data_IF_143842906590
#
_entry.id   IF_143842906590
#
_cell.length_a   1.000
_cell.length_b   1.000
_cell.length_c   1.000
_cell.angle_alpha   90.00
_cell.angle_beta   90.00
_cell.angle_gamma   90.00
#
_symmetry.space_group_name_H-M   'P 1'
#
loop_
_entity.id
_entity.type
_entity.pdbx_description
1 polymer ?
#
# COMPACT_ATOMS: atom_id res chain seq x y z
N UNK A 1 23.49 5.67 -11.03
CA UNK A 1 22.53 6.54 -11.05
C UNK A 1 21.37 5.59 -11.12
N UNK A 2 19.73 6.25 -10.41
CA UNK A 2 18.70 5.48 -10.13
C UNK A 2 18.24 6.15 -11.42
N UNK A 3 17.36 5.61 -12.20
CA UNK A 3 16.47 5.99 -13.92
C UNK A 3 15.67 7.65 -12.88
N UNK A 4 15.49 8.64 -14.24
CA UNK A 4 14.52 9.50 -13.54
C UNK A 4 13.09 8.37 -13.79
N UNK A 5 12.19 9.39 -12.40
CA UNK A 5 10.89 9.08 -12.59
C UNK A 5 10.10 10.01 -13.62
N UNK A 6 9.85 9.15 -14.31
CA UNK A 6 9.21 9.79 -15.74
C UNK A 6 7.41 8.99 -15.24
N UNK A 7 6.94 7.74 -15.02
CA UNK A 7 6.12 7.08 -15.47
C UNK A 7 5.87 6.71 -13.75
N UNK A 8 4.56 6.23 -14.10
CA UNK A 8 4.01 5.39 -12.52
C UNK A 8 4.57 3.77 -13.15
N UNK A 9 4.77 3.40 -13.91
CA UNK A 9 4.86 2.51 -14.77
C UNK A 9 6.38 2.01 -14.33
N UNK A 10 7.45 2.84 -13.92
CA UNK A 10 9.05 2.73 -13.63
C UNK A 10 8.84 2.70 -11.85
N UNK A 11 7.86 2.54 -11.21
CA UNK A 11 7.78 2.01 -9.51
C UNK A 11 8.14 1.08 -9.65
N UNK A 12 8.76 0.53 -8.26
CA UNK A 12 9.19 -0.47 -7.36
C UNK A 12 7.26 -1.43 -7.52
N UNK A 13 7.10 -2.55 -7.88
CA UNK A 13 6.26 -3.68 -7.20
C UNK A 13 5.80 -3.64 -5.81
N UNK A 14 4.53 -4.01 -5.93
CA UNK A 14 4.33 -3.89 -4.20
C UNK A 14 4.07 -3.22 -3.63
N UNK A 15 4.24 -1.67 -4.02
CA UNK A 15 3.71 -0.12 -3.11
C UNK A 15 2.02 -0.40 -2.95
N UNK A 16 1.87 0.48 -2.10
CA UNK A 16 0.26 0.49 -2.00
C UNK A 16 -0.04 1.81 -2.98
N UNK A 17 -1.39 1.25 -3.38
CA UNK A 17 -2.35 2.00 -4.33
C UNK A 17 -2.08 3.33 -3.87
N UNK A 18 -2.72 3.81 -3.27
CA UNK A 18 -2.25 5.51 -2.34
C UNK A 18 -1.28 5.96 -2.84
N UNK A 19 0.18 5.03 -2.55
CA UNK A 19 1.36 5.81 -2.99
C UNK A 19 1.93 6.27 -4.41
N UNK A 20 1.12 4.81 -5.12
CA UNK A 20 1.48 5.13 -6.37
C UNK A 20 0.51 6.48 -7.00
N UNK A 21 -0.71 6.53 -6.77
CA UNK A 21 -1.69 7.67 -6.63
C UNK A 21 -0.86 8.66 -6.55
N UNK A 22 -0.62 8.90 -5.30
CA UNK A 22 0.19 10.21 -4.67
C UNK A 22 1.29 10.28 -5.82
N UNK A 23 2.40 8.97 -6.08
CA UNK A 23 3.37 9.53 -6.89
C UNK A 23 2.71 10.11 -8.88
N UNK A 24 1.78 9.52 -8.94
CA UNK A 24 1.77 10.11 -9.99
C UNK A 24 1.00 11.32 -10.65
N UNK A 25 0.44 11.67 -9.37
CA UNK A 25 -0.49 12.96 -9.35
C UNK A 25 0.72 14.16 -9.34
N UNK A 26 2.22 13.61 -8.13
CA UNK A 26 3.28 14.68 -8.46
C UNK A 26 4.28 14.65 -9.52
N UNK A 27 3.95 13.61 -10.40
CA UNK A 27 4.56 13.30 -11.37
C UNK A 27 3.67 14.52 -12.86
N UNK A 28 2.68 14.51 -12.84
CA UNK A 28 2.19 15.59 -13.45
C UNK A 28 2.39 16.88 -13.03
N UNK A 29 2.29 17.13 -12.11
CA UNK A 29 2.96 18.58 -11.29
C UNK A 29 4.35 18.81 -11.52
N UNK A 30 4.64 18.28 -11.74
CA UNK A 30 6.06 17.84 -11.98
C UNK A 30 6.32 18.36 -13.39
N UNK A 31 5.51 18.11 -14.36
CA UNK A 31 5.34 18.33 -15.61
C UNK A 31 5.22 19.73 -16.51
N UNK A 32 3.94 20.19 -15.26
CA UNK A 32 3.48 21.45 -15.44
C UNK A 32 4.67 22.47 -14.84
N UNK A 33 5.46 22.60 -13.68
CA UNK A 33 6.64 22.68 -13.59
C UNK A 33 7.49 23.23 -14.58
N UNK A 34 8.07 21.88 -15.10
CA UNK A 34 8.63 21.91 -15.94
C UNK A 34 8.09 22.85 -17.23
N UNK A 35 7.32 22.91 -17.42
CA UNK A 35 6.68 23.58 -18.71
C UNK A 35 6.55 25.19 -18.42
N UNK A 36 6.60 25.41 -17.45
CA UNK A 36 6.54 26.97 -16.61
C UNK A 36 7.79 27.34 -16.69
N UNK A 37 9.17 26.03 -16.66
CA UNK A 37 10.35 26.77 -16.67
C UNK A 37 11.26 26.79 -15.43
N UNK A 38 10.26 25.91 -14.45
CA UNK A 38 10.94 25.36 -12.77
C UNK A 38 11.79 24.53 -12.89
N UNK A 39 12.66 23.93 -13.65
CA UNK A 39 13.61 22.68 -13.88
C UNK A 39 13.86 22.11 -12.72
N UNK A 40 14.63 23.28 -12.15
CA UNK A 40 15.36 22.55 -10.78
C UNK A 40 14.39 22.43 -9.50
N UNK A 41 13.48 22.84 -9.92
CA UNK A 41 12.39 22.72 -8.66
C UNK A 41 11.75 21.13 -9.30
N UNK A 42 12.04 20.73 -10.18
CA UNK A 42 11.35 19.65 -10.88
C UNK A 42 12.60 18.71 -10.13
N UNK A 43 13.86 18.52 -10.36
CA UNK A 43 14.70 17.90 -10.47
C UNK A 43 14.75 17.54 -8.73
N UNK A 44 15.09 18.86 -7.85
CA UNK A 44 14.63 18.30 -6.31
C UNK A 44 13.54 17.46 -5.61
N UNK A 45 12.56 17.89 -6.32
CA UNK A 45 11.39 17.02 -6.46
C UNK A 45 11.45 15.92 -6.54
N UNK A 46 11.92 15.10 -7.83
CA UNK A 46 12.26 13.87 -8.14
C UNK A 46 12.95 13.01 -7.25
N UNK A 47 13.78 14.01 -6.66
CA UNK A 47 15.24 13.45 -5.60
C UNK A 47 14.58 13.20 -4.31
N UNK A 48 13.79 13.86 -4.09
CA UNK A 48 12.64 13.43 -2.91
C UNK A 48 12.22 12.36 -3.21
N UNK A 49 10.82 12.42 -4.23
CA UNK A 49 10.54 11.00 -4.26
C UNK A 49 10.77 9.85 -4.62
N UNK A 50 12.00 9.58 -5.00
CA UNK A 50 13.16 8.72 -4.99
C UNK A 50 13.31 8.48 -3.30
N UNK A 51 13.43 8.93 -2.69
CA UNK A 51 14.28 8.77 -1.47
C UNK A 51 12.75 8.37 -0.95
N UNK A 52 11.12 8.92 -1.01
CA UNK A 52 10.10 8.65 -0.57
C UNK A 52 9.92 6.71 -0.56
N UNK A 53 10.16 6.42 -1.99
CA UNK A 53 9.65 5.42 -2.68
C UNK A 53 10.71 4.31 -1.75
N UNK A 54 12.22 4.81 -2.31
CA UNK A 54 13.51 4.03 -1.39
C UNK A 54 12.23 3.35 -0.01
N UNK A 55 12.40 4.32 0.86
CA UNK A 55 12.37 4.10 2.49
C UNK A 55 10.94 3.77 2.49
N UNK A 56 9.70 3.74 1.92
CA UNK A 56 8.43 3.11 1.30
C UNK A 56 8.67 1.44 1.55
N UNK A 57 9.34 1.31 0.56
CA UNK A 57 9.88 0.09 0.27
C UNK A 57 10.57 -0.80 0.98
N UNK A 58 11.47 0.21 1.87
CA UNK A 58 12.05 -0.88 3.17
C UNK A 58 11.05 -0.79 3.84
N UNK A 59 10.15 -0.25 4.44
CA UNK A 59 9.49 -0.34 5.50
C UNK A 59 8.48 -1.26 4.97
N UNK A 60 7.86 -1.60 3.89
CA UNK A 60 6.88 -2.40 3.19
C UNK A 60 7.75 -3.89 3.22
N UNK A 61 8.87 -3.95 3.18
CA UNK A 61 9.85 -5.59 2.72
C UNK A 61 9.79 -6.26 4.53
N UNK A 62 9.45 -5.03 5.44
CA UNK A 62 10.07 -5.63 6.94
C UNK A 62 9.07 -6.79 7.81
N UNK A 63 9.67 -8.07 7.32
CA UNK A 63 9.03 -8.80 8.24
C UNK A 63 8.53 -8.44 9.89
N UNK A 64 7.33 -9.10 9.99
CA UNK A 64 6.22 -8.61 11.12
C UNK A 64 5.87 -10.15 11.96
N UNK A 65 5.26 -10.57 12.94
CA UNK A 65 5.30 -11.57 13.17
C UNK A 65 3.94 -11.69 13.26
N UNK A 66 2.76 -12.21 13.47
CA UNK A 66 1.19 -12.92 13.32
C UNK A 66 0.64 -11.86 14.29
N UNK A 67 1.21 -11.59 15.68
CA UNK A 67 0.84 -10.81 16.35
C UNK A 67 0.57 -9.83 16.34
N UNK A 68 1.47 -8.66 15.92
CA UNK A 68 1.80 -7.52 15.04
C UNK A 68 0.73 -7.30 14.05
N UNK A 69 0.81 -7.96 12.99
CA UNK A 69 -0.05 -8.04 11.66
C UNK A 69 -1.65 -7.98 12.19
N UNK A 70 -1.64 -8.75 13.33
CA UNK A 70 -3.15 -8.85 14.12
C UNK A 70 -3.56 -7.59 14.36
N UNK A 71 -3.06 -6.79 15.23
CA UNK A 71 -2.63 -5.72 15.72
C UNK A 71 -3.66 -4.55 14.65
N UNK A 72 -2.33 -4.15 14.00
CA UNK A 72 -2.28 -3.68 12.90
C UNK A 72 -3.45 -3.61 12.12
N UNK A 73 -4.27 -4.86 12.13
CA UNK A 73 -5.42 -5.17 11.39
C UNK A 73 -6.77 -5.16 11.79
N UNK A 74 -6.32 -4.78 12.81
CA UNK A 74 -7.46 -5.15 14.20
C UNK A 74 -8.45 -6.51 14.05
N UNK A 75 -7.78 -7.48 13.70
CA UNK A 75 -7.88 -8.87 13.84
C UNK A 75 -7.36 -9.85 14.86
N UNK A 76 -8.15 -11.03 14.72
CA UNK A 76 -7.51 -12.40 15.64
C UNK A 76 -6.21 -12.77 15.10
N UNK A 77 -5.53 -12.80 15.63
CA UNK A 77 -3.96 -13.88 15.28
C UNK A 77 -4.55 -14.89 14.33
N UNK A 78 -5.65 -15.99 14.66
CA UNK A 78 -5.59 -17.12 14.04
C UNK A 78 -6.46 -16.40 12.42
N UNK A 79 -6.90 -15.10 12.30
CA UNK A 79 -7.15 -15.15 10.73
C UNK A 79 -6.20 -14.94 10.29
N UNK A 80 -5.32 -14.48 10.63
CA UNK A 80 -3.82 -14.31 10.10
C UNK A 80 -3.14 -15.64 9.71
N UNK A 81 -3.21 -16.67 10.68
CA UNK A 81 -2.68 -17.53 10.42
C UNK A 81 -3.62 -18.42 9.53
N UNK A 82 -4.67 -18.41 9.38
CA UNK A 82 -5.80 -18.87 8.28
C UNK A 82 -5.46 -18.16 6.79
N UNK A 83 -5.27 -17.32 6.85
CA UNK A 83 -4.88 -16.64 5.79
C UNK A 83 -3.45 -17.09 4.97
N UNK A 84 -2.66 -17.01 5.63
CA UNK A 84 -1.39 -17.76 4.74
C UNK A 84 -1.76 -19.16 4.87
N UNK A 85 -2.81 -19.62 5.76
CA UNK A 85 -2.71 -21.55 5.17
C UNK A 85 -3.84 -21.75 4.06
N UNK A 86 -3.99 -20.54 3.66
CA UNK A 86 -5.36 -20.44 2.43
C UNK A 86 -4.86 -20.09 0.86
N UNK A 87 -3.16 -19.39 1.34
CA UNK A 87 -2.31 -18.70 0.25
C UNK A 87 -3.30 -17.03 0.41
N UNK A 88 -3.78 -16.72 0.51
CA UNK A 88 -4.04 -15.26 0.57
C UNK A 88 -3.29 -14.65 1.52
N UNK A 89 -2.13 -14.46 1.99
CA UNK A 89 -1.13 -14.05 2.49
C UNK A 89 0.07 -14.68 2.34
N UNK A 90 0.91 -14.05 1.50
CA UNK A 90 2.19 -14.83 0.92
C UNK A 90 2.70 -15.42 2.69
N UNK A 91 3.37 -16.60 2.36
CA UNK A 91 4.41 -16.60 4.18
C UNK A 91 5.93 -16.16 3.65
N UNK A 92 5.67 -15.17 4.53
CA UNK A 92 7.12 -14.32 5.04
C UNK A 92 8.01 -14.95 5.54
N UNK A 93 8.18 -16.01 5.90
CA UNK A 93 9.25 -17.07 6.76
C UNK A 93 10.61 -16.98 5.88
N UNK A 94 11.93 -16.74 6.61
CA UNK A 94 12.75 -16.63 6.10
C UNK A 94 13.58 -17.90 6.32
N UNK A 95 12.97 -18.75 7.23
CA UNK A 95 13.50 -20.45 7.51
C UNK A 95 12.69 -20.80 6.74
N UNK A 96 12.66 -22.16 6.90
CA UNK A 96 11.61 -23.53 6.98
C UNK A 96 11.23 -23.66 8.15
N UNK A 97 11.61 -23.82 8.94
CA UNK A 97 11.31 -24.00 10.78
C UNK A 97 11.02 -22.84 11.12
N UNK A 98 11.53 -21.41 10.63
CA UNK A 98 10.85 -20.35 11.58
C UNK A 98 9.84 -19.97 12.11
N UNK A 99 9.81 -19.37 12.79
CA UNK A 99 7.91 -18.84 12.77
C UNK A 99 7.71 -18.62 12.27
N UNK A 100 6.75 -18.15 11.72
CA UNK A 100 5.78 -17.84 10.52
C UNK A 100 5.96 -15.74 10.50
N UNK A 101 6.36 -15.29 9.82
CA UNK A 101 6.53 -13.90 9.70
C UNK A 101 5.77 -13.59 8.49
N UNK A 102 5.50 -12.23 8.45
CA UNK A 102 4.53 -12.11 7.35
C UNK A 102 5.47 -10.60 6.75
N UNK A 103 5.12 -10.28 5.82
CA UNK A 103 5.53 -8.85 4.95
C UNK A 103 5.16 -8.06 5.57
N UNK A 104 5.46 -6.70 5.61
CA UNK A 104 4.20 -5.51 6.12
C UNK A 104 3.10 -5.37 4.86
N UNK A 105 4.18 -5.36 3.78
CA UNK A 105 3.47 -4.97 2.36
C UNK A 105 2.25 -6.04 1.92
N UNK A 106 2.25 -7.07 2.42
CA UNK A 106 1.44 -7.63 2.06
C UNK A 106 -0.28 -7.85 2.86
N UNK A 107 -0.19 -7.15 4.43
CA UNK A 107 -1.25 -7.18 4.87
C UNK A 107 -2.39 -6.04 3.98
N UNK A 108 -1.84 -5.11 3.08
CA UNK A 108 -2.90 -4.59 2.23
C UNK A 108 -3.34 -5.42 1.37
N UNK A 109 -3.58 -6.65 0.99
CA UNK A 109 -4.15 -7.26 0.50
C UNK A 109 -5.53 -8.09 1.61
N UNK A 110 -5.08 -8.12 3.07
CA UNK A 110 -6.51 -8.04 3.90
C UNK A 110 -7.40 -7.10 4.07
N UNK A 111 -6.49 -5.54 4.54
CA UNK A 111 -6.81 -4.20 4.60
C UNK A 111 -7.98 -3.87 3.60
N UNK A 112 -7.80 -4.22 2.71
CA UNK A 112 -8.63 -3.65 1.77
C UNK A 112 -9.43 -4.78 0.93
N UNK A 113 -10.46 -5.15 1.79
CA UNK A 113 -11.52 -6.35 1.13
C UNK A 113 -12.03 -6.24 -0.03
N UNK A 114 -12.29 -5.08 -0.58
CA UNK A 114 -12.87 -4.74 -1.72
C UNK A 114 -11.62 -4.01 -2.83
N UNK A 115 -12.17 -3.78 -4.06
CA UNK A 115 -11.51 -2.04 -4.31
C UNK A 115 -11.79 -1.05 -4.42
N UNK A 116 -13.39 -1.29 -4.04
CA UNK A 116 -14.21 -0.30 -4.23
C UNK A 116 -13.85 0.41 -2.49
N UNK A 117 -13.61 -0.78 -1.28
CA UNK A 117 -13.16 0.08 -0.58
C UNK A 117 -14.46 0.78 0.61
N UNK A 118 -13.98 1.52 1.45
CA UNK A 118 -15.17 2.33 2.19
C UNK A 118 -16.03 3.70 1.07
N UNK A 119 -17.07 2.87 1.07
CA UNK A 119 -17.65 3.73 0.49
C UNK A 119 -18.26 4.57 1.46
N UNK A 120 -18.72 6.15 2.21
CA UNK A 120 -19.65 6.10 2.65
C UNK A 120 -21.03 6.34 2.49
N UNK A 121 -21.07 6.64 0.93
CA UNK A 121 -23.23 6.42 0.28
C UNK A 121 -23.34 5.49 0.39
N UNK A 122 -22.58 4.27 0.01
CA UNK A 122 -23.03 3.06 0.47
C UNK A 122 -23.14 2.45 1.29
N UNK A 123 -22.40 2.62 2.59
CA UNK A 123 -22.07 2.63 3.63
C UNK A 123 -23.98 2.78 4.33
N UNK A 124 -23.98 4.06 4.32
CA UNK A 124 -25.46 5.02 4.75
C UNK A 124 -26.24 4.60 3.74
N UNK A 125 -26.32 4.02 2.77
CA UNK A 125 -27.08 3.34 1.93
C UNK A 125 -27.94 2.06 2.87
N UNK A 126 -26.76 0.81 3.16
CA UNK A 126 -27.14 0.06 3.46
C UNK A 126 -27.88 -0.38 4.86
N UNK A 127 -26.80 1.10 5.70
CA UNK A 127 -27.35 1.34 6.89
C UNK A 127 -29.14 1.37 6.90
N UNK A 128 -29.32 2.75 5.90
CA UNK A 128 -30.83 3.12 5.65
C UNK A 128 -31.56 1.52 5.03
N UNK A 129 -31.61 1.27 4.26
CA UNK A 129 -32.02 -0.35 4.35
C UNK A 129 -32.87 -1.04 5.22
N UNK A 130 -31.08 -1.32 6.43
CA UNK A 130 -31.84 -2.08 7.27
C UNK A 130 -32.69 -1.35 8.33
N UNK A 131 -32.75 -0.10 8.17
CA UNK A 131 -33.52 0.78 9.04
C UNK A 131 -34.78 0.84 8.89
N UNK A 132 -35.41 0.98 7.47
CA UNK A 132 -36.99 0.50 7.15
C UNK A 132 -37.52 -0.55 7.82
N UNK A 133 -38.67 -0.21 8.33
CA UNK A 133 -39.55 -1.47 8.59
C UNK A 133 -40.28 -2.25 7.71
N UNK A 134 -40.51 -2.94 7.92
CA UNK A 134 -40.94 -4.11 7.06
C UNK A 134 -42.30 -3.62 6.62
#
# INVERSE_FOLDING_TARGET
MPAPLTSPATLPHGLPRWLVAFVDEALRENRTLAENGAGQAVTAREALLQKLIAAAQQYLDGKITVEEAAAILGRHPETIRRAVRSGALPDGRTKPRGRLRIRRGDLDALAAPDPGRYDPNADAQDIARRRRPL
#
